data_IF_175046880816
#
_entry.id   IF_175046880816
#
_cell.length_a   1.000
_cell.length_b   1.000
_cell.length_c   1.000
_cell.angle_alpha   90.00
_cell.angle_beta   90.00
_cell.angle_gamma   90.00
#
_symmetry.space_group_name_H-M   'P 1'
#
loop_
_entity.id
_entity.type
_entity.pdbx_description
1 polymer ?
#
# COMPACT_ATOMS: atom_id res chain seq x y z
N UNK A 1 -27.38 4.61 29.41
CA UNK A 1 -26.20 3.75 29.34
C UNK A 1 -25.32 3.75 28.35
N UNK A 2 -25.05 4.60 27.76
CA UNK A 2 -24.17 5.32 26.44
C UNK A 2 -22.92 4.64 26.42
N UNK A 3 -23.00 3.51 25.74
CA UNK A 3 -21.57 2.49 25.74
C UNK A 3 -21.07 3.69 24.43
N UNK A 4 -19.80 4.80 25.40
CA UNK A 4 -19.15 5.46 24.32
C UNK A 4 -17.98 4.19 23.51
N UNK A 5 -18.66 3.66 22.47
CA UNK A 5 -17.68 3.01 21.71
C UNK A 5 -16.18 3.51 21.06
N UNK A 6 -15.40 3.72 21.85
CA UNK A 6 -14.20 4.08 22.00
C UNK A 6 -13.57 3.82 20.78
N UNK A 7 -13.15 4.37 19.99
CA UNK A 7 -11.75 3.65 18.83
C UNK A 7 -10.80 3.01 19.46
N UNK A 8 -10.48 1.74 19.01
CA UNK A 8 -9.38 1.39 19.54
C UNK A 8 -8.65 -0.15 18.57
N UNK A 9 -7.16 -0.66 18.94
CA UNK A 9 -6.89 -1.19 17.89
C UNK A 9 -6.24 -2.61 19.15
N UNK A 10 -6.48 -3.99 18.38
CA UNK A 10 -5.60 -4.92 19.25
C UNK A 10 -4.86 -6.31 18.20
N UNK A 11 -3.62 -6.41 18.59
CA UNK A 11 -3.12 -6.97 18.28
C UNK A 11 -2.90 -8.71 18.56
N UNK A 12 -3.28 -9.78 17.73
CA UNK A 12 -3.64 -11.03 18.16
C UNK A 12 -2.47 -11.38 18.69
N UNK A 13 -1.19 -11.20 18.88
CA UNK A 13 0.14 -11.65 19.80
C UNK A 13 0.20 -10.93 20.82
N UNK A 14 -0.61 -9.94 20.93
CA UNK A 14 -0.95 -8.93 22.08
C UNK A 14 -2.05 -9.16 23.02
N UNK A 15 -2.70 -10.60 23.02
CA UNK A 15 -4.64 -10.44 23.56
C UNK A 15 -4.66 -9.61 24.92
N UNK A 16 -5.95 -8.90 25.02
CA UNK A 16 -6.27 -8.34 25.64
C UNK A 16 -5.54 -6.60 25.90
N UNK A 17 -4.53 -6.04 24.77
CA UNK A 17 -3.92 -5.09 25.20
C UNK A 17 -4.67 -3.95 23.99
N UNK A 18 -5.17 -2.97 24.44
CA UNK A 18 -6.16 -2.12 23.77
C UNK A 18 -5.09 -1.11 23.31
N UNK A 19 -5.14 -0.59 22.19
CA UNK A 19 -4.15 0.29 21.75
C UNK A 19 -5.23 1.86 20.85
N UNK A 20 -5.34 3.03 21.69
CA UNK A 20 -5.70 4.41 21.05
C UNK A 20 -4.97 4.58 20.87
N UNK A 21 -3.95 4.95 20.57
CA UNK A 21 -3.25 5.76 19.91
C UNK A 21 -2.41 4.54 18.94
N UNK A 22 -2.36 5.47 16.94
CA UNK A 22 -1.68 5.14 16.08
C UNK A 22 -0.32 5.02 16.08
N UNK A 23 0.44 6.04 16.79
CA UNK A 23 1.62 6.32 16.96
C UNK A 23 2.04 4.84 17.42
N UNK A 24 1.52 4.07 18.84
CA UNK A 24 2.32 3.36 19.71
C UNK A 24 1.84 2.26 18.64
N UNK A 25 0.17 2.04 17.90
CA UNK A 25 0.61 0.38 16.73
C UNK A 25 1.19 0.69 15.64
N UNK A 26 1.63 1.44 15.40
CA UNK A 26 2.80 1.49 14.43
C UNK A 26 4.14 1.13 14.78
N UNK A 27 4.67 1.71 16.12
CA UNK A 27 5.95 1.49 16.96
C UNK A 27 5.53 -0.54 16.69
N UNK A 28 4.55 -0.53 17.38
CA UNK A 28 4.40 -2.36 17.73
C UNK A 28 4.11 -3.27 16.49
N UNK A 29 3.82 -2.39 15.43
CA UNK A 29 4.39 -3.19 13.86
C UNK A 29 5.94 -3.44 13.94
N UNK A 30 6.60 -2.23 13.82
CA UNK A 30 7.84 -2.50 13.55
C UNK A 30 8.85 -3.28 14.49
N UNK A 31 8.46 -3.50 15.91
CA UNK A 31 8.86 -4.13 17.24
C UNK A 31 8.55 -5.51 16.80
N UNK A 32 7.52 -5.38 16.08
CA UNK A 32 7.15 -6.97 15.84
C UNK A 32 7.74 -7.68 14.65
N UNK A 33 7.87 -7.18 13.99
CA UNK A 33 8.69 -7.43 12.27
C UNK A 33 9.91 -7.47 12.99
N UNK A 34 10.56 -6.87 13.41
CA UNK A 34 12.20 -6.76 13.84
C UNK A 34 12.67 -7.96 14.51
N UNK A 35 11.20 -8.46 15.57
CA UNK A 35 11.36 -9.44 16.30
C UNK A 35 11.15 -10.86 15.72
N UNK A 36 10.35 -10.81 14.76
CA UNK A 36 10.35 -12.03 13.77
C UNK A 36 11.54 -11.87 12.72
N UNK A 37 12.35 -10.87 11.96
CA UNK A 37 13.23 -10.74 11.46
C UNK A 37 14.63 -11.32 11.27
N UNK A 38 14.67 -11.04 13.10
CA UNK A 38 16.16 -10.54 13.08
C UNK A 38 16.64 -8.98 12.66
N UNK A 39 18.05 -8.85 13.11
CA UNK A 39 18.58 -7.75 12.20
C UNK A 39 19.13 -8.05 10.68
N UNK A 40 19.39 -9.29 10.53
CA UNK A 40 19.69 -10.22 9.70
C UNK A 40 18.83 -9.09 8.01
N UNK A 41 17.96 -8.52 8.29
CA UNK A 41 16.89 -8.16 7.43
C UNK A 41 16.15 -9.44 6.11
N UNK A 42 16.01 -10.59 6.63
CA UNK A 42 15.44 -11.60 6.22
C UNK A 42 13.50 -11.47 5.98
N UNK A 43 13.00 -11.73 5.04
CA UNK A 43 11.84 -11.54 5.69
C UNK A 43 10.93 -12.76 6.20
N UNK A 44 9.94 -12.48 6.78
CA UNK A 44 9.42 -13.11 7.39
C UNK A 44 7.86 -13.63 6.83
N UNK A 45 7.15 -15.01 6.49
CA UNK A 45 6.17 -15.02 5.77
C UNK A 45 5.23 -15.67 7.19
N UNK A 46 5.60 -14.81 8.52
CA UNK A 46 4.36 -15.02 9.24
C UNK A 46 3.87 -13.69 9.20
N UNK A 47 2.55 -13.54 9.41
CA UNK A 47 2.02 -12.41 9.38
C UNK A 47 1.51 -11.49 10.49
N UNK A 48 1.50 -10.39 10.62
CA UNK A 48 1.04 -9.99 11.85
C UNK A 48 -0.39 -9.13 11.52
N UNK A 49 -1.40 -9.86 13.10
CA UNK A 49 -2.92 -9.55 12.52
C UNK A 49 -3.40 -8.48 13.52
N UNK A 50 -3.49 -7.42 12.89
CA UNK A 50 -3.74 -6.30 13.75
C UNK A 50 -5.87 -6.03 13.42
N UNK A 51 -6.32 -5.98 14.81
CA UNK A 51 -7.89 -5.14 14.07
C UNK A 51 -8.23 -4.03 14.49
N UNK A 52 -8.90 -3.05 14.02
CA UNK A 52 -9.19 -1.82 14.27
C UNK A 52 -10.77 -1.97 14.52
N UNK A 53 -10.92 -1.89 15.61
CA UNK A 53 -12.41 -1.24 15.82
C UNK A 53 -12.77 0.07 15.97
N UNK A 54 -14.25 0.62 15.37
CA UNK A 54 -14.43 1.67 15.20
C UNK A 54 -16.35 1.93 15.04
N UNK A 55 -16.71 2.82 15.39
CA UNK A 55 -18.26 2.65 15.04
C UNK A 55 -18.40 3.52 13.54
N UNK A 56 -17.09 4.13 13.36
CA UNK A 56 -17.19 4.80 11.45
C UNK A 56 -16.29 4.30 9.89
N UNK A 57 -16.36 2.58 10.83
CA UNK A 57 -15.69 1.72 9.78
C UNK A 57 -16.32 0.09 9.51
N UNK A 58 -16.44 -0.17 8.70
CA UNK A 58 -17.14 -1.57 8.11
C UNK A 58 -16.32 -2.60 8.19
N UNK A 59 -16.96 -3.67 8.62
CA UNK A 59 -16.13 -5.18 8.57
C UNK A 59 -15.42 -5.44 7.21
N UNK A 60 -14.26 -4.92 7.30
CA UNK A 60 -13.02 -5.36 5.74
C UNK A 60 -11.41 -5.92 6.58
N UNK A 61 -11.18 -6.61 5.67
CA UNK A 61 -9.74 -7.39 5.68
C UNK A 61 -8.53 -6.28 4.80
N UNK A 62 -7.49 -5.38 5.17
CA UNK A 62 -6.43 -4.77 4.83
C UNK A 62 -5.55 -5.90 4.82
N UNK A 63 -4.59 -6.04 3.63
CA UNK A 63 -3.49 -6.93 3.56
C UNK A 63 -1.99 -5.99 3.17
N UNK A 64 -1.40 -5.92 4.03
CA UNK A 64 -0.34 -4.91 3.45
C UNK A 64 0.79 -6.13 3.60
N UNK A 65 1.48 -6.06 1.82
CA UNK A 65 2.40 -7.05 1.66
C UNK A 65 3.63 -6.20 1.24
N UNK A 66 5.04 -6.95 1.90
CA UNK A 66 6.38 -6.55 1.09
C UNK A 66 6.31 -6.77 -0.27
N UNK A 67 6.90 -4.87 -0.35
CA UNK A 67 7.24 -4.57 -1.65
C UNK A 67 8.12 -5.64 -3.15
N UNK A 68 8.04 -5.78 -3.65
CA UNK A 68 8.72 -6.69 -5.37
C UNK A 68 10.03 -5.66 -5.32
N UNK A 69 10.87 -6.48 -4.81
CA UNK A 69 12.63 -5.85 -5.38
C UNK A 69 13.60 -6.86 -6.25
N UNK A 70 14.28 -6.57 -6.89
CA UNK A 70 15.08 -7.35 -7.86
C UNK A 70 16.65 -7.12 -7.18
N UNK A 71 16.98 -6.53 -6.36
CA UNK A 71 17.93 -6.13 -5.60
C UNK A 71 18.09 -7.05 -4.51
N UNK A 72 17.44 -8.23 -4.22
CA UNK A 72 18.26 -9.45 -3.49
C UNK A 72 18.46 -10.70 -3.65
N UNK A 73 18.79 -11.52 -2.78
CA UNK A 73 19.15 -12.82 -3.34
C UNK A 73 18.00 -13.24 -4.39
N UNK A 74 17.81 -14.44 -5.16
CA UNK A 74 17.18 -14.78 -6.55
C UNK A 74 16.17 -15.36 -4.93
N UNK A 75 16.53 -16.22 -4.24
CA UNK A 75 15.52 -16.96 -3.61
C UNK A 75 14.77 -16.16 -2.81
N UNK A 76 15.21 -14.83 -2.10
CA UNK A 76 14.61 -13.86 -1.20
C UNK A 76 12.72 -13.42 -2.36
N UNK A 77 13.52 -13.20 -3.88
CA UNK A 77 12.60 -12.21 -4.94
C UNK A 77 11.71 -13.23 -4.64
N UNK A 78 11.94 -14.78 -5.15
CA UNK A 78 10.93 -16.04 -5.09
C UNK A 78 10.04 -15.80 -3.67
N UNK A 79 10.74 -16.13 -2.54
CA UNK A 79 9.89 -15.84 -1.47
C UNK A 79 8.71 -14.94 -1.13
N UNK A 80 9.51 -13.83 -1.55
CA UNK A 80 8.63 -12.40 -1.41
C UNK A 80 7.53 -12.73 -2.74
N UNK A 81 7.36 -13.24 -3.70
CA UNK A 81 6.56 -13.22 -4.98
C UNK A 81 5.65 -14.00 -4.39
N UNK A 82 5.58 -15.52 -4.15
CA UNK A 82 5.43 -16.64 -3.25
C UNK A 82 4.08 -16.04 -2.36
N UNK A 83 4.82 -15.26 -1.44
CA UNK A 83 4.24 -14.93 -0.15
C UNK A 83 3.06 -14.18 -0.94
N UNK A 84 3.47 -12.96 -1.80
CA UNK A 84 2.48 -11.98 -2.51
C UNK A 84 1.38 -13.16 -3.25
N UNK A 85 1.84 -13.47 -4.21
CA UNK A 85 0.86 -14.80 -4.70
C UNK A 85 -0.34 -15.56 -3.75
N UNK A 86 -0.03 -16.52 -2.78
CA UNK A 86 -0.81 -16.71 -1.59
C UNK A 86 -1.82 -16.16 -1.06
N UNK A 87 -1.54 -14.47 -1.46
CA UNK A 87 -2.86 -13.59 -0.96
C UNK A 87 -3.76 -13.15 -2.55
N UNK A 88 -2.85 -12.77 -3.34
CA UNK A 88 -4.02 -12.59 -4.44
C UNK A 88 -4.75 -13.21 -5.06
N UNK A 89 -4.02 -14.75 -5.13
CA UNK A 89 -4.35 -15.56 -6.10
C UNK A 89 -5.82 -15.92 -5.68
N UNK A 90 -6.63 -15.77 -4.46
CA UNK A 90 -7.88 -15.74 -4.20
C UNK A 90 -9.02 -14.84 -4.65
N UNK A 91 -9.94 -15.30 -5.34
CA UNK A 91 -10.87 -14.50 -6.12
C UNK A 91 -11.52 -13.57 -5.88
N UNK A 92 -12.16 -13.79 -4.03
CA UNK A 92 -12.40 -12.35 -3.62
C UNK A 92 -11.56 -11.27 -2.58
N UNK A 93 -10.15 -11.57 -3.48
CA UNK A 93 -9.25 -10.51 -3.13
C UNK A 93 -9.08 -9.41 -4.14
N UNK A 94 -9.53 -7.79 -3.95
CA UNK A 94 -9.08 -6.80 -4.49
C UNK A 94 -7.78 -6.51 -4.55
N UNK A 95 -6.99 -6.15 -5.73
CA UNK A 95 -5.83 -6.12 -5.86
C UNK A 95 -6.02 -4.69 -6.86
N UNK A 96 -5.01 -4.00 -5.47
CA UNK A 96 -4.02 -2.47 -5.81
C UNK A 96 -3.17 -2.84 -6.21
N UNK A 97 -3.12 -3.04 -7.69
CA UNK A 97 -1.58 -2.63 -8.73
C UNK A 97 -1.01 -0.94 -8.56
N UNK A 98 -0.25 -1.15 -7.35
CA UNK A 98 0.49 0.19 -7.18
C UNK A 98 2.12 0.10 -8.34
N UNK A 99 1.81 1.02 -8.99
CA UNK A 99 3.32 1.48 -9.62
C UNK A 99 3.57 3.15 -9.38
N UNK A 100 5.13 3.39 -9.61
CA UNK A 100 5.39 4.71 -9.51
C UNK A 100 5.23 5.21 -10.70
N UNK A 101 5.15 6.57 -11.19
CA UNK A 101 4.83 7.01 -12.13
C UNK A 101 6.45 7.68 -12.97
N UNK A 102 7.56 7.51 -12.25
CA UNK A 102 8.70 8.16 -12.13
C UNK A 102 9.45 6.67 -13.13
N UNK A 103 8.79 5.63 -13.43
CA UNK A 103 9.17 4.55 -13.98
C UNK A 103 8.67 4.08 -15.00
N UNK A 104 8.64 3.40 -15.84
CA UNK A 104 7.80 2.52 -17.02
C UNK A 104 7.37 1.27 -16.35
N UNK A 105 6.11 1.99 -16.99
CA UNK A 105 4.56 0.95 -16.38
C UNK A 105 5.20 -0.23 -16.93
N UNK A 106 5.53 -0.57 -18.34
CA UNK A 106 5.79 -1.66 -18.41
C UNK A 106 6.57 -2.77 -17.88
N UNK A 107 7.85 -1.87 -17.21
CA UNK A 107 8.71 -2.66 -16.33
C UNK A 107 8.04 -2.87 -14.56
N UNK A 108 6.69 -2.57 -14.82
CA UNK A 108 5.95 -2.74 -13.52
C UNK A 108 5.58 -4.03 -12.84
N UNK A 109 6.57 -5.09 -11.82
CA UNK A 109 6.48 -6.23 -11.45
C UNK A 109 4.63 -6.04 -10.73
N UNK A 110 4.03 -5.64 -10.10
CA UNK A 110 3.00 -4.77 -9.55
C UNK A 110 1.72 -5.29 -10.67
N UNK A 111 2.21 -4.79 -11.83
CA UNK A 111 0.93 -4.70 -13.10
C UNK A 111 0.90 -6.70 -13.78
N UNK A 112 2.63 -7.23 -13.77
CA UNK A 112 2.76 -8.06 -14.31
C UNK A 112 1.79 -9.15 -13.54
N UNK A 113 2.26 -9.22 -12.20
CA UNK A 113 1.37 -9.97 -11.38
C UNK A 113 0.07 -10.34 -11.17
N UNK A 114 -0.67 -9.03 -11.13
CA UNK A 114 -1.43 -8.66 -11.51
C UNK A 114 -2.53 -9.22 -12.63
N UNK A 115 -2.09 -9.25 -13.99
CA UNK A 115 -2.41 -9.41 -14.65
C UNK A 115 -1.92 -11.32 -14.96
N UNK A 116 -1.32 -11.97 -14.11
CA UNK A 116 -1.05 -13.19 -14.17
C UNK A 116 -2.38 -13.72 -13.11
N UNK A 117 -2.61 -13.17 -12.41
CA UNK A 117 -3.93 -14.01 -11.23
C UNK A 117 -5.23 -13.25 -11.50
N UNK A 118 -5.17 -12.60 -12.49
CA UNK A 118 -6.58 -11.67 -12.87
C UNK A 118 -6.37 -11.19 -14.17
N UNK A 119 -6.49 -12.37 -15.38
CA UNK A 119 -6.02 -11.75 -16.99
C UNK A 119 -7.28 -11.34 -17.18
N UNK A 120 -8.47 -11.00 -16.88
CA UNK A 120 -9.51 -10.50 -17.10
C UNK A 120 -9.64 -8.64 -16.68
N UNK A 121 -8.79 -8.51 -15.31
CA UNK A 121 -8.73 -7.25 -14.72
C UNK A 121 -9.75 -6.87 -14.18
N UNK A 122 -10.87 -8.10 -13.66
CA UNK A 122 -12.08 -7.94 -13.17
C UNK A 122 -12.20 -7.26 -11.64
N UNK A 123 -10.87 -7.59 -10.93
CA UNK A 123 -10.81 -7.22 -9.98
C UNK A 123 -9.40 -6.63 -9.08
N UNK A 124 -9.02 -6.01 -10.39
CA UNK A 124 -7.55 -5.42 -10.05
C UNK A 124 -7.95 -3.77 -10.33
N UNK A 125 -7.36 -3.00 -9.54
CA UNK A 125 -7.03 -1.16 -9.66
C UNK A 125 -5.69 -1.01 -9.77
N UNK A 126 -5.52 -0.01 -11.10
CA UNK A 126 -4.43 0.45 -11.73
C UNK A 126 -4.34 1.75 -10.14
N UNK A 127 -3.32 2.07 -9.19
CA UNK A 127 -3.03 2.75 -8.85
C UNK A 127 -0.88 3.80 -8.89
N UNK A 128 -1.70 5.12 -9.69
CA UNK A 128 -0.19 5.72 -10.11
C UNK A 128 0.29 6.74 -8.79
N UNK A 129 1.84 6.28 -8.17
CA UNK A 129 2.17 7.12 -6.91
C UNK A 129 3.50 7.67 -8.35
N UNK A 130 3.49 9.03 -7.16
CA UNK A 130 4.70 9.75 -7.30
C UNK A 130 5.17 10.69 -8.28
N UNK A 131 3.73 11.23 -9.34
CA UNK A 131 3.32 11.73 -10.31
C UNK A 131 4.34 12.79 -10.06
N UNK A 132 4.35 13.36 -8.69
CA UNK A 132 4.76 14.76 -8.52
C UNK A 132 6.40 14.78 -8.76
N UNK A 133 6.75 13.34 -9.13
CA UNK A 133 8.60 13.15 -9.13
C UNK A 133 9.06 12.74 -10.52
N UNK A 134 7.98 12.74 -11.59
CA UNK A 134 8.23 12.66 -12.66
C UNK A 134 9.16 13.33 -13.47
N UNK A 135 9.93 13.00 -14.33
CA UNK A 135 10.83 14.00 -15.40
C UNK A 135 10.04 14.73 -15.85
N UNK A 136 10.67 16.52 -16.14
CA UNK A 136 10.16 17.16 -16.68
C UNK A 136 10.67 16.98 -18.33
N UNK A 137 9.03 17.57 -18.69
CA UNK A 137 8.74 17.07 -20.69
C UNK A 137 8.08 15.85 -20.39
N UNK A 138 7.96 15.05 -19.32
CA UNK A 138 6.79 13.95 -18.93
C UNK A 138 5.63 14.35 -18.58
N UNK A 139 4.54 13.29 -18.63
CA UNK A 139 3.24 13.40 -17.70
C UNK A 139 2.69 12.32 -17.61
N UNK A 140 1.68 11.53 -16.94
CA UNK A 140 0.47 10.87 -16.64
C UNK A 140 -0.16 10.42 -17.45
N UNK A 141 -0.59 11.66 -18.38
CA UNK A 141 -2.02 11.89 -18.82
C UNK A 141 -2.11 11.01 -19.54
N UNK A 142 -1.55 9.90 -20.43
CA UNK A 142 -1.92 9.15 -21.14
C UNK A 142 -2.39 7.69 -20.49
N UNK A 143 -1.22 7.35 -19.17
CA UNK A 143 -1.58 6.45 -18.31
C UNK A 143 -3.06 6.70 -17.55
N UNK A 144 -3.60 7.68 -16.99
CA UNK A 144 -4.37 8.04 -16.60
C UNK A 144 -6.02 7.63 -17.77
N UNK A 145 -5.97 8.90 -18.78
CA UNK A 145 -6.99 8.87 -19.56
C UNK A 145 -6.96 7.30 -20.37
N UNK A 146 -5.96 6.02 -19.77
CA UNK A 146 -6.48 4.59 -20.20
C UNK A 146 -5.65 4.33 -21.80
N UNK A 147 -4.24 5.10 -22.04
CA UNK A 147 -3.87 4.24 -22.75
C UNK A 147 -3.39 2.75 -22.93
N UNK A 148 -3.24 2.88 -21.26
CA UNK A 148 -2.45 1.74 -20.64
C UNK A 148 -4.41 1.08 -19.91
N UNK A 149 -4.76 -0.04 -20.82
CA UNK A 149 -6.26 -0.42 -20.68
C UNK A 149 -6.07 -1.10 -19.11
N UNK A 150 -6.75 -1.34 -18.18
CA UNK A 150 -7.32 -1.76 -16.94
C UNK A 150 -8.93 -1.80 -17.45
N UNK A 151 -9.45 -2.63 -16.84
CA UNK A 151 -11.09 -2.50 -16.61
C UNK A 151 -11.40 -1.49 -16.07
N UNK A 152 -10.57 -0.85 -15.07
CA UNK A 152 -11.18 0.33 -14.02
C UNK A 152 -10.03 1.13 -14.59
N UNK A 153 -10.75 2.85 -14.34
CA UNK A 153 -9.71 3.60 -14.68
C UNK A 153 -8.67 3.54 -13.49
N UNK A 154 -7.30 4.07 -13.83
CA UNK A 154 -6.34 4.97 -13.48
C UNK A 154 -6.42 5.94 -12.24
N UNK A 155 -5.83 5.42 -11.03
CA UNK A 155 -6.08 6.38 -10.02
C UNK A 155 -4.75 6.96 -9.64
N UNK A 156 -4.38 8.05 -10.21
CA UNK A 156 -3.43 8.72 -9.96
C UNK A 156 -4.01 9.47 -8.40
N UNK A 157 -2.08 9.28 -7.00
CA UNK A 157 -2.38 9.48 -6.06
C UNK A 157 -0.76 10.77 -5.81
N UNK A 158 -0.69 11.64 -4.87
CA UNK A 158 0.67 12.21 -4.20
C UNK A 158 0.59 12.48 -2.84
N UNK A 159 1.77 11.05 -2.74
CA UNK A 159 1.72 10.99 -1.30
C UNK A 159 2.74 11.83 -0.39
N UNK A 160 2.79 11.60 0.45
CA UNK A 160 3.91 12.50 1.79
C UNK A 160 5.81 12.07 1.33
N UNK A 161 6.49 12.95 0.54
CA UNK A 161 7.54 12.90 0.25
C UNK A 161 8.33 12.42 1.81
N UNK A 162 9.52 11.90 1.77
CA UNK A 162 10.15 11.05 2.83
C UNK A 162 10.60 12.64 3.65
N UNK A 163 10.85 13.84 3.00
CA UNK A 163 11.23 14.76 3.52
C UNK A 163 10.10 15.29 4.80
N UNK A 164 8.64 15.15 3.88
CA UNK A 164 7.38 15.28 4.74
C UNK A 164 7.19 14.69 5.73
N UNK A 165 7.28 13.07 6.21
CA UNK A 165 7.58 11.71 6.84
C UNK A 165 8.44 12.00 7.61
N UNK A 166 9.34 12.44 7.55
CA UNK A 166 11.00 13.23 8.72
C UNK A 166 10.32 14.47 9.59
N UNK A 167 9.73 15.26 8.68
CA UNK A 167 8.50 15.95 9.59
C UNK A 167 7.32 16.16 10.14
N UNK A 168 6.97 14.83 10.21
CA UNK A 168 6.25 14.04 10.62
C UNK A 168 4.63 15.32 10.48
N UNK A 169 4.74 15.69 8.66
CA UNK A 169 3.87 15.91 8.21
C UNK A 169 2.47 15.19 8.24
N UNK A 170 1.48 16.17 8.76
CA UNK A 170 0.18 15.48 9.08
C UNK A 170 -0.51 14.84 7.94
N UNK A 171 -1.74 14.06 7.63
CA UNK A 171 -2.54 13.91 6.53
C UNK A 171 -3.60 14.87 6.29
N UNK A 172 -3.80 15.94 7.13
CA UNK A 172 -4.95 16.56 6.17
C UNK A 172 -4.11 17.31 5.69
N UNK A 173 -2.64 18.12 5.70
CA UNK A 173 -1.70 18.70 5.08
C UNK A 173 -1.21 17.50 4.08
N UNK A 174 -1.07 16.83 4.19
CA UNK A 174 -1.08 15.90 2.79
C UNK A 174 -2.17 15.91 1.33
N UNK A 175 -3.36 15.51 2.34
CA UNK A 175 -4.37 15.87 1.31
C UNK A 175 -4.99 17.11 1.37
N UNK A 176 -4.35 17.85 1.47
CA UNK A 176 -4.38 19.71 1.13
C UNK A 176 -3.97 19.59 -0.19
N UNK A 177 -2.14 19.14 0.06
CA UNK A 177 -1.14 19.42 -0.99
C UNK A 177 -1.66 18.37 -1.98
N UNK A 178 -2.09 17.23 -2.01
CA UNK A 178 -2.55 16.30 -3.01
C UNK A 178 -3.60 17.23 -4.28
N UNK A 179 -4.42 17.67 -3.38
CA UNK A 179 -5.91 18.32 -3.91
C UNK A 179 -4.94 20.09 -4.87
N UNK A 180 -4.01 20.37 -4.42
CA UNK A 180 -3.53 21.43 -4.46
C UNK A 180 -2.46 21.25 -5.83
N UNK A 181 -2.11 20.20 -5.86
CA UNK A 181 -1.39 19.26 -6.85
C UNK A 181 -2.21 19.22 -8.31
N UNK A 182 -3.13 18.45 -7.96
CA UNK A 182 -4.13 17.43 -9.25
C UNK A 182 -4.92 18.97 -9.66
N UNK A 183 -5.04 19.86 -8.68
CA UNK A 183 -6.00 21.77 -9.41
C UNK A 183 -5.11 22.68 -10.07
N UNK A 184 -3.72 22.33 -9.86
CA UNK A 184 -3.21 23.80 -10.89
C UNK A 184 -2.11 22.86 -11.39
N UNK A 185 -1.64 21.78 -11.61
CA UNK A 185 -1.05 20.89 -12.92
C UNK A 185 -1.73 21.13 -13.75
N UNK A 186 -1.00 21.70 -14.78
CA UNK A 186 -1.86 21.88 -16.25
C UNK A 186 -1.82 20.64 -17.05
N UNK A 187 -0.90 19.69 -16.55
CA UNK A 187 -0.54 17.65 -17.16
C UNK A 187 -0.78 17.38 -15.92
#
# INVERSE_FOLDING_TARGET
MYVCVSFYSEFMHLPRKRFTDFAAVRQEISDETDRETGRTKAISSVPIHLSIYSPNVVNLALIDLPGLTKGQAESIVEDIENMVRGFIEKPNCIIMAISPANQDLATSDAIKISCEVDPKGERTFGVLTKIDLMDQGTNAVDILEGRYRLQFPWIGVVNRSQADINKSVDMIAARRREREYFANSPE
#
